data_IF_049587444735
#
_entry.id   IF_049587444735
#
_cell.length_a   1.000
_cell.length_b   1.000
_cell.length_c   1.000
_cell.angle_alpha   90.00
_cell.angle_beta   90.00
_cell.angle_gamma   90.00
#
_symmetry.space_group_name_H-M   'P 1'
#
loop_
_entity.id
_entity.type
_entity.pdbx_description
1 polymer ?
#
# COMPACT_ATOMS: atom_id res chain seq x y z
N UNK A 1 -52.82 0.47 9.15
CA UNK A 1 -51.80 -0.12 9.08
C UNK A 1 -51.03 -0.19 7.79
N UNK A 2 -51.34 -0.22 6.48
CA UNK A 2 -50.47 -0.24 5.14
C UNK A 2 -49.93 1.20 5.26
N UNK A 3 -50.59 2.65 5.91
CA UNK A 3 -49.69 3.76 5.24
C UNK A 3 -48.50 3.95 6.74
N UNK A 4 -48.30 2.86 7.71
CA UNK A 4 -47.60 2.99 8.75
C UNK A 4 -45.95 1.67 8.38
N UNK A 5 -46.51 0.57 7.44
CA UNK A 5 -45.72 -0.12 6.25
C UNK A 5 -45.02 0.82 5.59
N UNK A 6 -45.73 1.54 4.93
CA UNK A 6 -45.03 2.57 3.59
C UNK A 6 -44.35 3.44 4.39
N UNK A 7 -44.16 3.95 4.97
CA UNK A 7 -43.47 5.10 5.98
C UNK A 7 -41.94 4.28 6.64
N UNK A 8 -42.25 2.94 6.69
CA UNK A 8 -41.18 2.09 7.09
C UNK A 8 -40.12 1.36 6.17
N UNK A 9 -40.37 1.32 5.19
CA UNK A 9 -39.73 0.97 3.57
C UNK A 9 -39.61 2.45 3.02
N UNK A 10 -39.90 3.37 3.28
CA UNK A 10 -39.84 4.39 2.93
C UNK A 10 -38.31 4.71 3.87
N UNK A 11 -38.48 4.54 5.05
CA UNK A 11 -36.63 5.10 5.62
C UNK A 11 -36.18 4.23 5.88
N UNK A 12 -36.15 2.77 5.66
CA UNK A 12 -35.17 1.92 4.99
C UNK A 12 -34.23 2.00 4.26
N UNK A 13 -35.53 2.62 2.96
CA UNK A 13 -34.75 2.88 1.35
C UNK A 13 -33.83 4.12 1.64
N UNK A 14 -34.19 4.93 2.58
CA UNK A 14 -33.46 6.02 2.50
C UNK A 14 -32.01 6.29 3.54
N UNK A 15 -32.20 4.90 4.31
CA UNK A 15 -31.10 4.57 5.38
C UNK A 15 -29.71 3.98 4.39
N UNK A 16 -30.46 3.05 3.40
CA UNK A 16 -29.67 2.46 2.55
C UNK A 16 -29.15 3.39 1.44
N UNK A 17 -29.53 3.82 1.22
CA UNK A 17 -28.75 5.65 0.23
C UNK A 17 -27.92 6.47 0.44
N UNK A 18 -27.75 5.92 2.39
CA UNK A 18 -26.84 7.01 3.20
C UNK A 18 -25.57 5.97 3.36
N UNK A 19 -25.50 4.31 3.06
CA UNK A 19 -24.68 3.49 3.23
C UNK A 19 -23.43 3.77 1.80
N UNK A 20 -24.04 4.47 0.86
CA UNK A 20 -22.80 4.52 -0.72
C UNK A 20 -22.27 5.31 -0.34
N UNK A 21 -20.40 4.71 -0.16
CA UNK A 21 -19.43 5.29 -0.54
C UNK A 21 -18.67 5.21 0.73
N UNK A 22 -18.45 4.27 1.35
CA UNK A 22 -17.30 4.03 1.73
C UNK A 22 -15.80 3.48 1.44
N UNK A 23 -15.25 4.11 0.61
CA UNK A 23 -13.81 4.24 0.02
C UNK A 23 -13.63 2.81 1.34
N UNK A 24 -13.23 1.97 1.49
CA UNK A 24 -12.78 0.47 1.84
C UNK A 24 -11.24 0.84 1.72
N UNK A 25 -10.52 1.94 2.71
CA UNK A 25 -8.70 2.05 2.20
C UNK A 25 -8.29 0.48 2.73
N UNK A 26 -7.91 0.17 1.97
CA UNK A 26 -6.74 -1.55 2.15
C UNK A 26 -5.56 -0.85 1.94
N UNK A 27 -4.43 -1.61 2.02
CA UNK A 27 -2.95 -1.72 2.13
C UNK A 27 -3.32 -2.58 0.51
N UNK A 28 -2.41 -2.00 -0.43
CA UNK A 28 -2.31 -2.66 -1.66
C UNK A 28 -1.20 -3.33 -1.68
N UNK A 29 -0.98 -4.37 -2.24
CA UNK A 29 0.37 -5.55 -2.20
C UNK A 29 0.99 -5.19 -3.71
N UNK A 30 1.53 -4.35 -4.18
CA UNK A 30 1.97 -4.39 -5.49
C UNK A 30 3.80 -4.22 -5.77
N UNK A 31 4.30 -5.30 -5.85
CA UNK A 31 5.91 -5.41 -5.56
C UNK A 31 6.55 -4.98 -6.46
N UNK A 32 5.96 -4.09 -7.62
CA UNK A 32 6.96 -3.79 -8.80
C UNK A 32 6.80 -2.44 -8.06
N UNK A 33 5.61 -1.90 -8.14
CA UNK A 33 5.35 -0.67 -7.40
C UNK A 33 6.20 -0.31 -5.97
N UNK A 34 6.36 -1.15 -5.10
CA UNK A 34 7.17 -1.37 -3.66
C UNK A 34 8.74 -0.86 -4.40
N UNK A 35 8.77 -1.70 -5.18
CA UNK A 35 10.43 -1.67 -5.94
C UNK A 35 10.31 0.06 -6.49
N UNK A 36 9.93 -0.12 -7.40
CA UNK A 36 9.71 1.39 -7.71
C UNK A 36 10.07 2.91 -6.59
N UNK A 37 8.99 2.64 -5.68
CA UNK A 37 9.04 3.46 -4.89
C UNK A 37 10.08 3.74 -4.03
N UNK A 38 10.73 2.07 -3.61
CA UNK A 38 11.92 2.12 -2.99
C UNK A 38 13.22 2.55 -3.39
N UNK A 39 13.38 2.38 -4.89
CA UNK A 39 14.40 2.99 -5.39
C UNK A 39 14.47 4.69 -5.66
N UNK A 40 13.36 4.93 -5.77
CA UNK A 40 13.10 6.41 -5.73
C UNK A 40 13.65 7.18 -4.21
N UNK A 41 13.03 6.52 -2.85
CA UNK A 41 13.66 6.62 -1.95
C UNK A 41 15.07 6.56 -1.44
N UNK A 42 15.91 5.62 -2.33
CA UNK A 42 17.17 5.22 -1.94
C UNK A 42 17.88 6.41 -2.66
N UNK A 43 17.32 6.79 -3.38
CA UNK A 43 18.33 8.37 -4.15
C UNK A 43 17.88 8.98 -3.29
N UNK A 44 17.39 9.43 -2.95
CA UNK A 44 16.66 10.72 -1.96
C UNK A 44 17.32 10.42 -0.83
N UNK A 45 17.39 9.54 -0.26
CA UNK A 45 18.54 8.89 0.79
C UNK A 45 19.96 9.04 0.47
N UNK A 46 20.25 8.44 -0.39
CA UNK A 46 21.94 8.70 -0.66
C UNK A 46 22.44 10.14 -1.13
N UNK A 47 21.51 10.95 -1.29
CA UNK A 47 22.07 12.48 -1.61
C UNK A 47 21.72 13.46 -0.88
N UNK A 48 21.05 13.36 0.26
CA UNK A 48 20.66 13.51 1.42
C UNK A 48 21.56 13.06 2.62
N UNK A 49 22.07 11.96 2.45
CA UNK A 49 22.53 11.17 3.53
C UNK A 49 21.53 10.48 4.77
N UNK A 50 20.50 10.84 4.30
CA UNK A 50 19.63 10.00 5.29
C UNK A 50 19.67 8.88 5.87
N UNK A 51 19.88 8.22 6.57
CA UNK A 51 20.21 7.09 7.45
C UNK A 51 19.45 6.28 7.86
N UNK A 52 17.81 7.08 8.69
CA UNK A 52 16.62 6.47 8.85
C UNK A 52 16.03 5.39 8.06
N UNK A 53 16.25 4.15 8.78
CA UNK A 53 15.08 3.20 7.93
C UNK A 53 13.52 3.28 7.79
N UNK A 54 13.05 3.82 6.14
CA UNK A 54 11.49 4.17 5.75
C UNK A 54 11.29 2.80 6.09
N UNK A 55 10.08 2.80 6.26
CA UNK A 55 9.03 1.35 6.21
C UNK A 55 7.39 1.99 5.48
N UNK A 56 7.35 1.37 4.02
CA UNK A 56 6.74 2.12 3.11
C UNK A 56 5.09 1.55 3.10
N UNK A 57 4.40 1.76 2.90
CA UNK A 57 3.15 1.65 2.76
C UNK A 57 2.24 2.00 1.42
N UNK A 58 2.13 1.02 0.78
CA UNK A 58 0.91 1.53 -0.26
C UNK A 58 -0.84 1.44 -0.07
N UNK A 59 -1.78 2.39 -0.33
CA UNK A 59 -2.93 2.15 0.49
C UNK A 59 -4.07 2.39 -0.93
N UNK A 60 -4.80 1.56 -1.10
CA UNK A 60 -5.86 2.58 -1.54
C UNK A 60 -7.14 3.62 -1.07
N UNK A 61 -6.55 4.66 -1.71
CA UNK A 61 -7.32 5.83 -1.80
C UNK A 61 -7.33 6.86 -2.78
N UNK A 62 -8.85 6.48 -3.70
CA UNK A 62 -8.28 7.67 -5.27
C UNK A 62 -7.92 8.91 -4.54
N UNK A 63 -7.88 9.72 -3.28
CA UNK A 63 -7.22 10.55 -3.33
C UNK A 63 -5.77 11.09 -3.22
N UNK A 64 -5.16 11.73 -4.21
CA UNK A 64 -3.78 11.80 -4.03
C UNK A 64 -3.06 12.14 -2.81
N UNK A 65 -2.56 11.34 -2.29
CA UNK A 65 -1.52 11.73 -0.92
C UNK A 65 -0.52 10.84 -0.67
N UNK A 66 0.49 11.39 0.30
CA UNK A 66 1.38 10.72 0.89
C UNK A 66 1.43 11.71 2.00
N UNK A 67 2.14 10.64 3.23
CA UNK A 67 2.31 11.25 4.73
C UNK A 67 3.10 9.97 5.59
N UNK A 68 3.90 10.68 6.34
CA UNK A 68 4.84 9.76 7.10
C UNK A 68 4.11 10.34 8.71
N UNK A 69 3.83 8.84 9.13
CA UNK A 69 3.59 8.81 10.99
C UNK A 69 4.42 7.98 11.97
N UNK A 70 4.18 8.11 12.81
CA UNK A 70 5.61 7.17 14.17
C UNK A 70 6.33 6.19 13.46
N UNK A 71 7.28 5.85 13.89
CA UNK A 71 8.32 4.50 13.56
C UNK A 71 8.83 5.18 11.97
N UNK A 72 8.78 6.00 11.49
CA UNK A 72 9.79 5.96 10.25
C UNK A 72 8.87 5.81 9.28
N UNK A 73 7.33 5.39 9.44
CA UNK A 73 6.49 4.80 8.05
C UNK A 73 6.09 5.98 7.14
N UNK A 74 6.30 5.63 5.60
CA UNK A 74 5.61 6.05 5.07
C UNK A 74 4.28 5.77 4.43
N UNK A 75 3.46 6.41 4.18
CA UNK A 75 2.06 6.32 3.56
C UNK A 75 1.84 6.59 1.84
N UNK A 76 1.83 6.05 1.25
CA UNK A 76 1.72 6.42 -0.26
C UNK A 76 -0.19 5.88 -0.96
N UNK A 77 -0.70 6.80 -1.39
CA UNK A 77 -2.06 6.52 -2.16
C UNK A 77 -1.83 6.08 -3.23
N UNK A 78 -2.95 5.35 -3.36
CA UNK A 78 -3.20 4.72 -4.72
C UNK A 78 -3.37 6.12 -6.11
N UNK A 79 -4.07 7.03 -5.72
CA UNK A 79 -4.41 8.40 -6.08
C UNK A 79 -3.57 9.26 -6.49
N UNK A 80 -2.13 9.13 -5.59
CA UNK A 80 -1.11 10.19 -5.94
C UNK A 80 0.00 8.81 -6.77
N UNK A 81 -0.05 7.98 -6.78
CA UNK A 81 0.41 7.53 -8.39
C UNK A 81 -0.03 7.26 -9.36
N UNK A 82 -1.80 7.29 -9.16
CA UNK A 82 -2.17 7.52 -10.72
C UNK A 82 -2.32 9.15 -11.45
N UNK A 83 -1.73 10.03 -10.39
CA UNK A 83 -2.24 11.34 -10.70
C UNK A 83 -1.44 11.88 -10.69
N UNK A 84 0.17 11.53 -10.19
CA UNK A 84 1.48 12.29 -10.34
C UNK A 84 1.73 12.39 -11.96
N UNK A 85 1.93 13.79 -12.48
CA UNK A 85 2.43 13.76 -14.22
C UNK A 85 3.50 12.80 -14.39
N UNK A 86 4.35 12.77 -13.71
CA UNK A 86 5.79 11.94 -14.15
C UNK A 86 6.30 11.35 -12.59
N UNK A 87 7.36 10.86 -12.86
CA UNK A 87 8.19 10.69 -11.52
C UNK A 87 9.04 11.09 -10.50
N UNK A 88 9.33 12.53 -11.37
CA UNK A 88 9.99 13.47 -10.76
C UNK A 88 9.26 14.33 -9.61
N UNK A 89 7.91 14.08 -10.20
CA UNK A 89 6.70 15.02 -9.20
C UNK A 89 6.69 14.00 -8.08
N UNK A 90 6.11 12.72 -8.51
CA UNK A 90 6.30 11.25 -7.17
C UNK A 90 7.55 11.52 -6.52
N UNK A 91 8.37 11.53 -6.94
CA UNK A 91 9.63 11.51 -6.12
C UNK A 91 10.01 12.88 -5.01
N UNK A 92 9.30 14.23 -5.73
CA UNK A 92 9.19 15.28 -4.92
C UNK A 92 8.77 15.20 -4.05
N UNK A 93 7.40 14.64 -4.05
CA UNK A 93 6.48 14.19 -3.01
C UNK A 93 7.03 12.89 -1.76
N UNK A 94 7.88 12.45 -2.08
CA UNK A 94 8.76 10.98 -1.15
C UNK A 94 9.78 12.15 -0.34
N UNK A 95 10.58 13.24 -1.24
CA UNK A 95 11.26 13.45 -0.77
C UNK A 95 10.68 14.37 0.24
N UNK A 96 9.87 15.22 0.21
CA UNK A 96 8.68 16.28 1.40
C UNK A 96 8.31 15.51 2.53
N UNK A 97 7.98 14.72 2.01
CA UNK A 97 7.76 13.66 3.13
C UNK A 97 9.02 12.99 4.18
N UNK A 98 9.96 12.68 3.27
CA UNK A 98 11.75 12.28 4.11
C UNK A 98 11.79 14.04 5.10
N UNK A 99 11.57 14.48 4.13
CA UNK A 99 11.77 15.88 5.09
C UNK A 99 11.27 16.34 5.97
N UNK A 100 10.19 15.86 6.31
CA UNK A 100 9.39 15.82 7.75
C UNK A 100 10.17 14.90 8.83
N UNK A 101 10.44 13.90 8.30
CA UNK A 101 11.07 13.18 9.11
C UNK A 101 12.71 13.80 9.77
N UNK A 102 13.61 13.96 8.57
CA UNK A 102 14.60 14.67 8.90
C UNK A 102 14.81 15.83 9.90
N UNK A 103 13.91 17.03 9.68
CA UNK A 103 13.44 17.99 10.80
C UNK A 103 13.04 17.42 12.14
N UNK A 104 12.23 16.29 12.07
CA UNK A 104 11.73 15.72 13.34
C UNK A 104 10.33 16.77 13.75
N UNK A 105 9.64 17.16 12.52
CA UNK A 105 8.60 17.42 12.97
C UNK A 105 7.29 16.60 12.85
N UNK A 106 7.86 14.87 13.42
CA UNK A 106 6.42 14.73 13.98
C UNK A 106 6.55 14.12 15.48
N UNK A 107 8.27 14.25 16.19
CA UNK A 107 8.80 14.15 17.50
C UNK A 107 8.43 15.84 18.08
N UNK A 108 8.62 16.61 17.59
CA UNK A 108 8.51 18.57 17.61
C UNK A 108 6.80 18.31 18.13
N UNK A 109 6.14 17.73 17.72
CA UNK A 109 4.83 17.53 18.11
C UNK A 109 4.00 16.69 19.04
N UNK A 110 5.01 15.98 19.78
CA UNK A 110 4.51 14.24 20.91
C UNK A 110 3.78 15.44 21.66
N UNK A 111 5.01 16.74 22.06
CA UNK A 111 4.22 17.10 23.40
C UNK A 111 3.01 18.03 23.11
N UNK A 112 2.76 18.11 21.59
CA UNK A 112 1.34 18.26 21.41
C UNK A 112 0.17 17.59 21.75
N UNK A 113 0.94 16.22 21.18
CA UNK A 113 -0.27 15.12 20.76
C UNK A 113 -0.28 14.96 22.58
N UNK A 114 0.54 14.85 23.31
CA UNK A 114 0.62 14.48 24.57
C UNK A 114 -0.48 14.97 25.48
N UNK A 115 -0.86 16.22 25.02
CA UNK A 115 -1.62 17.14 25.26
C UNK A 115 -3.35 16.94 25.18
N UNK A 116 -3.30 16.35 24.01
CA UNK A 116 -4.07 15.73 23.52
C UNK A 116 -4.53 14.43 23.70
N UNK A 117 -3.96 13.77 24.32
CA UNK A 117 -3.96 12.29 24.83
C UNK A 117 -4.84 12.19 26.09
N UNK A 118 -5.27 12.99 26.43
CA UNK A 118 -6.36 12.90 27.70
C UNK A 118 -7.49 12.92 26.97
N UNK A 119 -7.70 12.93 25.59
CA UNK A 119 -9.03 13.18 25.15
C UNK A 119 -9.16 11.78 24.24
N UNK A 120 -9.11 10.65 24.27
CA UNK A 120 -8.98 9.74 23.61
C UNK A 120 -8.57 9.06 22.43
N UNK A 121 -7.86 10.34 21.69
CA UNK A 121 -7.50 10.44 20.14
C UNK A 121 -6.41 9.65 19.69
N UNK A 122 -5.22 9.49 20.59
CA UNK A 122 -4.05 8.87 20.61
C UNK A 122 -4.30 7.30 20.26
N UNK A 123 -5.55 6.74 21.06
CA UNK A 123 -5.98 5.23 20.74
C UNK A 123 -6.64 4.81 19.23
N UNK A 124 -6.88 6.01 18.63
CA UNK A 124 -7.43 5.69 17.28
C UNK A 124 -6.10 6.13 16.51
N UNK A 125 -5.25 6.81 16.75
CA UNK A 125 -3.89 6.78 16.06
C UNK A 125 -3.46 5.62 15.95
N UNK A 126 -3.16 4.60 16.86
CA UNK A 126 -2.58 3.58 17.27
C UNK A 126 -3.64 2.30 16.30
N UNK A 127 -4.76 2.82 16.19
CA UNK A 127 -5.52 1.59 15.70
C UNK A 127 -5.13 1.71 14.17
N UNK A 128 -5.00 3.19 13.32
CA UNK A 128 -4.68 3.46 12.00
C UNK A 128 -3.49 2.96 11.77
N UNK A 129 -2.56 2.78 12.47
CA UNK A 129 -1.43 2.15 12.50
C UNK A 129 -1.09 0.37 12.96
N UNK A 130 -1.83 0.21 13.80
CA UNK A 130 -2.15 -1.04 14.07
C UNK A 130 -3.07 -1.60 13.12
N UNK A 131 -3.62 -1.08 12.20
CA UNK A 131 -5.15 -2.28 11.09
C UNK A 131 -3.76 -2.10 9.85
N UNK A 132 -3.47 -0.79 9.49
CA UNK A 132 -2.04 -0.54 8.23
C UNK A 132 -1.30 -1.95 8.31
N UNK A 133 -0.74 -2.49 9.35
CA UNK A 133 -0.16 -3.71 9.99
C UNK A 133 -0.88 -4.85 9.79
N UNK A 134 -2.25 -5.00 10.71
CA UNK A 134 -2.83 -6.46 10.39
C UNK A 134 -3.50 -6.61 9.45
N UNK A 135 -3.72 -5.58 7.98
CA UNK A 135 -4.04 -6.11 6.85
C UNK A 135 -5.40 -6.86 6.92
N UNK A 136 -6.45 -5.95 8.03
CA UNK A 136 -8.06 -5.71 7.94
C UNK A 136 -8.33 -5.03 7.02
N UNK A 137 -8.78 -5.14 5.70
CA UNK A 137 -9.35 -4.16 5.21
C UNK A 137 -11.12 -2.95 6.28
N UNK A 138 -11.47 -4.31 6.71
CA UNK A 138 -12.50 -4.05 7.43
C UNK A 138 -12.60 -2.69 8.89
N UNK A 139 -11.27 -3.08 9.44
CA UNK A 139 -11.40 -2.18 10.30
C UNK A 139 -10.34 -0.73 9.99
N UNK A 140 -9.94 -0.81 8.67
CA UNK A 140 -9.07 0.52 8.06
C UNK A 140 -10.69 1.12 7.31
N UNK A 141 -11.74 0.65 6.71
CA UNK A 141 -12.59 1.48 5.86
C UNK A 141 -13.62 1.91 7.19
N UNK A 142 -13.85 1.50 8.19
CA UNK A 142 -14.74 2.31 9.31
C UNK A 142 -14.00 3.13 10.49
N UNK A 143 -12.73 3.15 10.36
CA UNK A 143 -12.25 4.26 11.15
C UNK A 143 -11.57 5.44 10.29
N UNK A 144 -10.90 4.90 9.43
CA UNK A 144 -10.70 5.88 7.90
C UNK A 144 -11.38 7.43 8.17
N UNK A 145 -12.73 6.81 7.60
CA UNK A 145 -13.73 7.59 7.37
C UNK A 145 -14.35 8.48 8.27
N UNK A 146 -14.43 8.04 9.52
CA UNK A 146 -14.86 9.38 10.51
C UNK A 146 -13.41 9.83 11.13
N UNK A 147 -12.49 9.63 11.00
CA UNK A 147 -11.33 9.99 11.78
C UNK A 147 -10.19 10.93 10.29
N UNK A 148 -10.89 11.20 9.33
CA UNK A 148 -10.12 11.74 7.93
C UNK A 148 -10.01 13.22 9.00
N UNK A 149 -11.30 13.68 9.26
CA UNK A 149 -10.85 15.04 10.29
C UNK A 149 -10.56 15.72 11.06
N UNK A 150 -10.11 14.28 12.26
CA UNK A 150 -9.35 14.30 13.05
C UNK A 150 -7.97 13.89 12.75
N UNK A 151 -6.98 13.07 11.69
CA UNK A 151 -6.21 12.73 11.23
C UNK A 151 -5.70 13.91 10.91
N UNK A 152 -6.25 14.83 9.74
CA UNK A 152 -5.84 15.89 9.26
C UNK A 152 -5.55 16.89 10.17
N UNK A 153 -6.02 17.37 11.54
CA UNK A 153 -5.97 18.29 12.33
C UNK A 153 -4.57 17.50 13.16
N UNK A 154 -4.58 16.36 13.28
CA UNK A 154 -3.09 15.83 14.27
C UNK A 154 -1.90 15.89 13.47
N UNK A 155 -2.39 15.59 11.83
CA UNK A 155 -1.19 15.93 10.85
C UNK A 155 -0.99 16.45 9.91
N UNK A 156 -1.32 17.95 10.30
CA UNK A 156 -1.59 19.09 9.34
C UNK A 156 -0.58 20.00 9.63
N UNK A 157 0.74 20.15 9.16
CA UNK A 157 1.89 20.36 9.39
C UNK A 157 1.88 22.33 9.34
N UNK A 158 2.71 22.91 10.64
CA UNK A 158 2.87 24.45 10.73
C UNK A 158 3.38 24.81 9.17
N UNK A 159 3.32 26.19 8.49
CA UNK A 159 3.86 26.69 7.24
C UNK A 159 5.47 26.64 7.01
N UNK A 160 5.49 26.73 8.26
CA UNK A 160 7.46 27.01 8.42
C UNK A 160 7.48 25.20 8.00
N UNK A 161 6.89 24.66 8.92
CA UNK A 161 7.55 23.12 9.05
C UNK A 161 7.04 22.69 7.36
N UNK A 162 6.55 22.69 6.89
CA UNK A 162 6.11 22.88 5.09
C UNK A 162 7.38 23.53 4.65
N UNK A 163 7.21 24.83 4.62
CA UNK A 163 8.64 25.34 4.09
C UNK A 163 9.62 24.73 4.32
N UNK A 164 10.31 24.11 5.63
CA UNK A 164 11.48 23.67 5.83
C UNK A 164 11.67 21.69 4.67
N UNK A 165 10.34 21.16 4.47
CA UNK A 165 9.75 20.01 3.83
C UNK A 165 9.83 20.29 2.25
N UNK A 166 9.52 21.29 2.01
CA UNK A 166 9.46 22.01 0.45
C UNK A 166 10.65 22.29 0.09
N UNK A 167 11.47 23.30 0.63
CA UNK A 167 13.29 23.29 0.87
C UNK A 167 14.24 21.82 0.48
N UNK A 168 13.48 21.05 1.47
CA UNK A 168 14.47 19.62 1.57
C UNK A 168 14.01 18.58 0.23
N UNK A 169 12.83 19.25 -0.61
CA UNK A 169 12.32 18.11 -1.98
C UNK A 169 12.82 18.89 -2.71
N UNK A 170 13.15 20.48 -2.91
CA UNK A 170 13.47 21.21 -4.01
C UNK A 170 15.20 20.63 -4.11
N UNK A 171 15.84 20.86 -2.74
CA UNK A 171 17.36 20.62 -2.53
C UNK A 171 17.27 19.20 -3.17
N UNK A 172 16.69 18.29 -2.83
CA UNK A 172 16.82 16.63 -2.96
C UNK A 172 17.00 16.58 -4.93
N UNK A 173 15.63 17.37 -5.27
CA UNK A 173 16.08 17.61 -7.00
C UNK A 173 16.99 18.08 -7.61
N UNK A 174 17.21 19.32 -6.86
CA UNK A 174 18.40 20.00 -7.58
C UNK A 174 19.84 19.02 -7.15
N UNK A 175 19.79 18.35 -6.53
CA UNK A 175 21.35 17.37 -5.85
C UNK A 175 21.12 16.02 -6.98
N UNK A 176 19.63 15.41 -7.18
CA UNK A 176 19.73 14.83 -8.42
C UNK A 176 19.80 15.30 -9.59
N UNK A 177 19.84 16.65 -10.00
CA UNK A 177 19.63 17.49 -11.40
C UNK A 177 18.37 17.30 -11.91
N UNK A 178 17.32 16.76 -11.54
CA UNK A 178 16.00 17.22 -11.63
C UNK A 178 14.94 18.02 -11.83
N UNK A 179 14.26 18.48 -12.19
CA UNK A 179 13.55 19.82 -12.55
C UNK A 179 12.56 19.67 -11.51
N UNK A 180 12.69 21.06 -10.46
CA UNK A 180 11.33 21.51 -9.62
C UNK A 180 10.01 21.75 -10.28
N UNK A 181 10.19 22.15 -11.76
CA UNK A 181 8.45 22.91 -11.82
C UNK A 181 7.86 21.28 -12.13
N UNK A 182 8.38 19.97 -11.70
CA UNK A 182 7.35 18.80 -11.77
C UNK A 182 6.44 18.99 -10.49
N UNK A 183 7.25 19.43 -9.25
CA UNK A 183 6.22 19.15 -7.97
C UNK A 183 5.08 20.53 -8.28
N UNK A 184 5.32 21.74 -8.99
CA UNK A 184 4.05 22.91 -9.44
C UNK A 184 3.30 21.90 -10.40
N UNK A 185 3.53 21.46 -11.24
CA UNK A 185 2.48 20.70 -11.67
C UNK A 185 1.61 19.66 -11.49
N UNK A 186 2.32 18.91 -10.13
CA UNK A 186 1.37 18.43 -9.15
C UNK A 186 0.36 19.15 -8.04
N UNK A 187 0.74 19.96 -8.06
CA UNK A 187 0.35 20.80 -7.05
C UNK A 187 -0.96 21.50 -7.72
N UNK A 188 -0.94 21.61 -9.11
CA UNK A 188 -1.95 22.10 -9.97
C UNK A 188 -3.13 21.51 -10.19
N UNK A 189 -2.46 19.93 -10.36
CA UNK A 189 -3.19 18.85 -10.15
C UNK A 189 -4.05 18.65 -8.94
N UNK A 190 -3.60 19.20 -7.56
CA UNK A 190 -4.24 18.68 -6.23
C UNK A 190 -5.03 19.69 -6.28
N UNK A 191 -4.85 21.35 -6.55
CA UNK A 191 -5.32 22.10 -6.37
C UNK A 191 -6.91 22.18 -7.22
N UNK A 192 -6.76 21.71 -8.50
CA UNK A 192 -7.63 21.82 -9.24
C UNK A 192 -8.51 20.28 -9.01
N UNK A 193 -8.33 19.60 -8.30
CA UNK A 193 -8.80 18.14 -8.29
C UNK A 193 -10.11 18.61 -6.66
N UNK A 194 -9.41 19.19 -5.93
CA UNK A 194 -9.84 20.27 -4.74
C UNK A 194 -10.82 21.05 -5.23
N UNK A 195 -10.45 22.06 -6.17
CA UNK A 195 -11.87 22.75 -6.28
C UNK A 195 -13.06 21.83 -7.10
N UNK A 196 -12.40 21.13 -7.73
CA UNK A 196 -13.51 20.30 -8.64
C UNK A 196 -14.26 19.84 -7.68
N UNK A 197 -14.27 18.97 -6.73
CA UNK A 197 -14.81 18.64 -5.27
C UNK A 197 -15.79 19.42 -4.45
N UNK A 198 -15.44 20.97 -4.90
CA UNK A 198 -16.11 21.45 -4.63
C UNK A 198 -15.52 22.21 -2.60
N UNK A 199 -14.16 21.51 -2.60
CA UNK A 199 -13.38 22.20 -1.54
C UNK A 199 -13.07 23.54 -1.80
N UNK A 200 -13.64 24.55 -0.76
CA UNK A 200 -13.19 25.67 -0.50
C UNK A 200 -11.70 25.85 -0.10
N UNK A 201 -10.79 27.28 0.03
CA UNK A 201 -10.02 27.52 0.89
C UNK A 201 -9.62 26.74 2.27
N UNK A 202 -11.12 26.81 3.22
CA UNK A 202 -11.09 26.53 3.91
C UNK A 202 -10.56 25.04 4.29
N UNK A 203 -11.05 24.01 3.48
CA UNK A 203 -10.71 23.06 3.18
C UNK A 203 -9.24 22.43 3.44
N UNK A 204 -8.44 23.72 2.78
CA UNK A 204 -7.07 23.31 2.67
C UNK A 204 -6.15 23.37 4.08
N UNK A 205 -6.96 23.98 5.27
CA UNK A 205 -6.72 23.91 6.63
C UNK A 205 -6.88 22.85 6.99
N UNK A 206 -7.47 21.79 6.63
CA UNK A 206 -7.81 20.83 6.99
C UNK A 206 -6.80 19.57 5.64
N UNK A 207 -6.27 19.67 5.36
CA UNK A 207 -5.31 18.70 4.68
C UNK A 207 -4.23 18.57 5.26
N UNK A 208 -3.27 17.45 5.49
CA UNK A 208 -2.05 16.77 6.02
C UNK A 208 -0.88 18.16 5.23
N UNK A 209 -0.98 18.40 4.20
CA UNK A 209 -0.09 19.25 3.60
C UNK A 209 -0.66 20.88 2.78
N UNK A 210 -1.11 21.63 3.37
CA UNK A 210 -1.97 22.92 2.80
C UNK A 210 -1.00 23.06 1.94
N UNK A 211 -1.99 23.73 1.00
CA UNK A 211 -1.37 24.23 -0.30
C UNK A 211 -1.71 25.48 -0.48
N UNK A 212 -0.40 26.81 0.13
CA UNK A 212 -0.12 27.92 0.19
C UNK A 212 0.40 28.64 -1.26
N UNK A 213 -0.16 29.91 -0.79
CA UNK A 213 0.88 30.44 -2.55
C UNK A 213 2.56 30.50 -2.19
N UNK A 214 2.97 30.70 -0.67
CA UNK A 214 4.38 30.74 -0.88
C UNK A 214 4.73 29.46 -1.28
N UNK A 215 4.13 28.26 -1.42
CA UNK A 215 4.85 27.27 -2.05
C UNK A 215 5.51 27.19 -3.17
N UNK A 216 4.47 28.02 -4.09
CA UNK A 216 4.81 28.59 -5.54
C UNK A 216 5.88 28.88 -5.61
N UNK A 217 6.14 29.91 -4.57
CA UNK A 217 6.87 31.34 -4.52
C UNK A 217 8.29 30.68 -4.51
N UNK A 218 8.26 29.88 -3.27
CA UNK A 218 9.54 29.07 -3.33
C UNK A 218 9.94 27.99 -4.10
N UNK A 219 9.10 27.49 -4.64
CA UNK A 219 9.53 26.55 -6.23
C UNK A 219 10.26 27.63 -7.07
N UNK A 220 9.51 28.44 -7.64
CA UNK A 220 9.67 29.27 -8.53
C UNK A 220 11.23 29.96 -8.47
N UNK A 221 11.20 30.41 -7.32
CA UNK A 221 12.68 30.64 -6.92
C UNK A 221 13.68 30.55 -6.94
N UNK A 222 13.71 28.66 -6.77
CA UNK A 222 14.37 27.74 -6.62
C UNK A 222 14.63 26.95 -8.00
N UNK A 223 13.59 27.25 -9.34
CA UNK A 223 13.57 26.60 -10.52
C UNK A 223 14.74 27.16 -11.16
N UNK A 224 15.65 27.71 -11.34
CA UNK A 224 16.68 29.25 -12.33
C UNK A 224 17.18 27.53 -13.32
N UNK A 225 16.94 28.16 -14.47
CA UNK A 225 17.69 27.80 -16.01
C UNK A 225 18.96 26.43 -16.01
N UNK A 226 18.45 25.15 -15.29
CA UNK A 226 19.18 24.31 -15.81
C UNK A 226 18.90 23.13 -16.45
N UNK A 227 20.34 22.41 -17.45
CA UNK A 227 19.62 21.53 -18.03
C UNK A 227 19.78 20.50 -16.89
N UNK A 228 18.80 19.13 -17.47
CA UNK A 228 17.83 18.64 -16.31
C UNK A 228 18.27 17.26 -17.06
N UNK A 229 18.49 15.87 -16.29
CA UNK A 229 18.77 14.65 -16.34
C UNK A 229 17.10 13.54 -15.90
N UNK A 230 16.16 14.30 -17.24
CA UNK A 230 15.51 13.31 -16.76
C UNK A 230 15.19 12.26 -17.58
N UNK A 231 15.10 10.97 -16.39
CA UNK A 231 15.74 9.57 -17.52
C UNK A 231 14.07 9.22 -17.68
N UNK A 232 14.18 9.10 -19.37
CA UNK A 232 12.89 8.64 -19.63
C UNK A 232 12.76 6.90 -19.71
N UNK A 233 13.78 6.18 -19.21
CA UNK A 233 13.49 4.55 -18.82
C UNK A 233 12.57 4.49 -17.57
N UNK A 234 12.78 5.26 -16.59
CA UNK A 234 12.36 5.49 -15.16
C UNK A 234 11.02 5.75 -15.28
N UNK A 235 10.72 7.30 -16.07
CA UNK A 235 9.55 7.23 -16.36
C UNK A 235 8.18 6.31 -17.41
N UNK A 236 9.23 5.60 -18.78
CA UNK A 236 8.37 4.22 -18.93
C UNK A 236 7.69 3.50 -17.67
N UNK A 237 8.71 3.37 -16.79
CA UNK A 237 8.94 2.52 -15.97
C UNK A 237 7.56 2.96 -14.75
N UNK A 238 7.59 3.95 -14.60
CA UNK A 238 6.53 4.51 -14.13
C UNK A 238 4.98 4.73 -14.85
N UNK A 239 5.34 4.96 -16.22
CA UNK A 239 4.25 4.98 -16.73
C UNK A 239 3.09 3.08 -16.52
N UNK A 240 3.80 2.37 -16.79
CA UNK A 240 3.11 1.36 -16.31
C UNK A 240 2.57 1.10 -15.21
N UNK A 241 3.37 1.62 -14.13
CA UNK A 241 2.40 0.94 -13.00
C UNK A 241 1.38 2.20 -12.78
N UNK A 242 1.70 3.40 -13.47
CA UNK A 242 0.55 4.21 -13.38
C UNK A 242 -0.50 3.59 -13.83
N UNK A 243 -0.40 2.97 -15.24
CA UNK A 243 -1.50 2.39 -16.06
C UNK A 243 -1.95 1.07 -15.49
N UNK A 244 -1.33 0.70 -14.58
CA UNK A 244 -1.61 -0.98 -13.73
C UNK A 244 -2.84 -0.43 -12.60
N UNK A 245 -2.40 0.78 -11.96
CA UNK A 245 -3.37 0.83 -11.20
C UNK A 245 -5.23 2.07 -11.61
N UNK A 246 -4.57 3.06 -12.67
CA UNK A 246 -5.32 3.23 -13.71
C UNK A 246 -6.77 2.08 -13.92
N UNK A 247 -5.77 1.15 -14.48
CA UNK A 247 -7.21 -0.22 -14.99
C UNK A 247 -8.13 -0.72 -13.89
N UNK A 248 -6.75 -0.62 -12.93
CA UNK A 248 -7.79 -1.91 -11.58
C UNK A 248 -8.55 -0.89 -10.93
N UNK A 249 -8.74 0.88 -10.68
CA UNK A 249 -9.56 1.66 -10.63
C UNK A 249 -10.40 2.32 -11.80
N UNK A 250 -10.55 1.80 -12.73
CA UNK A 250 -11.30 1.85 -13.84
C UNK A 250 -11.31 3.58 -14.33
N UNK A 251 -10.04 4.36 -14.34
CA UNK A 251 -9.74 5.99 -14.36
C UNK A 251 -9.73 6.16 -15.43
N UNK A 252 -9.44 5.52 -16.60
CA UNK A 252 -9.74 6.01 -18.20
C UNK A 252 -9.24 7.33 -18.99
N UNK A 253 -10.53 7.96 -17.78
CA UNK A 253 -11.53 9.09 -18.67
C UNK A 253 -10.33 10.21 -18.83
N UNK A 254 -9.29 10.60 -18.16
CA UNK A 254 -8.87 11.88 -18.02
C UNK A 254 -6.89 11.80 -18.82
N UNK A 255 -6.54 10.75 -19.06
CA UNK A 255 -5.20 10.76 -19.71
C UNK A 255 -4.98 10.07 -21.04
N UNK A 256 -4.41 10.45 -21.43
CA UNK A 256 -3.64 10.03 -23.24
C UNK A 256 -2.92 8.82 -22.83
N UNK A 257 -2.88 7.75 -23.28
CA UNK A 257 -2.22 6.86 -22.93
C UNK A 257 -1.15 6.80 -23.93
N UNK A 258 0.12 6.59 -24.25
CA UNK A 258 0.85 5.63 -25.81
C UNK A 258 0.47 4.59 -25.72
N UNK A 259 0.60 3.88 -26.85
CA UNK A 259 0.05 2.48 -27.42
C UNK A 259 0.39 1.59 -26.54
N UNK A 260 1.57 1.22 -26.20
CA UNK A 260 1.89 0.20 -25.34
C UNK A 260 1.15 0.02 -23.58
N UNK A 261 0.97 1.53 -23.64
CA UNK A 261 0.77 2.00 -21.73
C UNK A 261 -1.69 1.26 -21.99
N UNK A 262 -1.77 1.62 -23.40
CA UNK A 262 -2.92 1.29 -23.81
C UNK A 262 -3.50 -0.01 -23.69
N UNK A 263 -2.20 -1.12 -24.08
CA UNK A 263 -2.38 -2.38 -24.27
C UNK A 263 -2.51 -3.37 -23.18
N UNK A 264 -1.51 -2.05 -22.33
CA UNK A 264 -1.57 -2.80 -20.87
C UNK A 264 -2.89 -2.52 -19.98
N UNK A 265 -3.23 -1.17 -20.10
CA UNK A 265 -4.56 -0.45 -19.79
C UNK A 265 -5.77 -1.91 -19.93
N UNK A 266 -6.23 -2.28 -21.70
CA UNK A 266 -6.77 -2.73 -22.05
C UNK A 266 -6.81 -4.28 -22.05
N UNK A 267 -5.72 -5.15 -21.74
CA UNK A 267 -5.40 -6.43 -20.85
C UNK A 267 -5.72 -6.39 -19.75
N UNK A 268 -5.69 -5.70 -18.49
CA UNK A 268 -6.35 -6.00 -17.56
C UNK A 268 -7.91 -5.89 -17.48
N UNK A 269 -8.25 -4.55 -18.21
CA UNK A 269 -9.61 -3.84 -18.14
C UNK A 269 -10.30 -5.06 -18.57
N UNK A 270 -9.93 -5.34 -19.54
CA UNK A 270 -10.79 -6.91 -20.73
C UNK A 270 -10.91 -8.15 -19.69
N UNK A 271 -9.73 -8.27 -19.05
CA UNK A 271 -9.67 -9.14 -17.50
C UNK A 271 -10.59 -9.05 -16.93
N UNK A 272 -10.64 -7.84 -16.00
CA UNK A 272 -11.81 -7.73 -15.06
C UNK A 272 -13.31 -7.63 -15.61
N UNK A 273 -13.43 -7.73 -17.39
CA UNK A 273 -14.80 -7.49 -17.71
C UNK A 273 -15.32 -8.59 -18.28
N UNK A 274 -14.43 -10.07 -18.13
CA UNK A 274 -14.83 -11.34 -17.91
C UNK A 274 -14.11 -11.69 -19.69
N UNK A 275 -12.86 -11.15 -20.09
CA UNK A 275 -12.95 -11.27 -21.73
C UNK A 275 -11.59 -11.50 -21.75
N UNK A 276 -11.23 -12.78 -21.22
CA UNK A 276 -9.73 -13.52 -21.34
C UNK A 276 -9.50 -13.89 -22.16
N UNK A 277 -9.78 -13.70 -23.45
CA UNK A 277 -9.13 -14.19 -24.64
C UNK A 277 -8.64 -12.69 -24.96
N UNK A 278 -8.87 -12.15 -25.26
CA UNK A 278 -8.47 -10.65 -25.46
C UNK A 278 -7.36 -10.05 -24.74
N UNK A 279 -7.78 -10.18 -23.19
CA UNK A 279 -6.79 -10.13 -22.36
C UNK A 279 -5.37 -11.15 -22.16
N UNK A 280 -5.68 -11.93 -22.78
CA UNK A 280 -4.56 -12.72 -22.76
C UNK A 280 -3.62 -12.32 -24.45
N UNK A 281 -4.72 -12.11 -25.30
CA UNK A 281 -4.26 -11.66 -26.14
C UNK A 281 -2.83 -10.51 -26.08
N UNK A 282 -3.50 -9.34 -25.61
CA UNK A 282 -3.24 -8.10 -25.10
C UNK A 282 -1.63 -8.40 -24.64
N UNK A 283 -1.64 -8.94 -23.12
CA UNK A 283 -0.39 -9.02 -22.47
C UNK A 283 0.20 -9.98 -22.87
N UNK A 284 -0.04 -10.90 -24.04
CA UNK A 284 1.39 -11.53 -24.02
C UNK A 284 2.03 -11.02 -25.75
N UNK A 285 1.58 -9.45 -26.36
CA UNK A 285 1.97 -8.72 -27.35
C UNK A 285 3.10 -8.22 -26.21
N UNK A 286 2.59 -7.56 -25.16
CA UNK A 286 4.01 -7.07 -24.13
C UNK A 286 4.91 -7.42 -23.82
N UNK A 287 4.44 -8.95 -23.37
CA UNK A 287 5.71 -9.93 -22.90
C UNK A 287 6.83 -10.00 -23.91
N UNK A 288 5.93 -10.22 -25.43
CA UNK A 288 7.32 -10.51 -26.76
C UNK A 288 7.54 -9.14 -26.79
N UNK A 289 6.56 -8.23 -26.75
CA UNK A 289 7.72 -7.01 -26.74
C UNK A 289 8.97 -6.19 -25.74
N UNK A 290 8.46 -6.66 -24.57
CA UNK A 290 9.17 -5.77 -23.52
C UNK A 290 9.74 -7.43 -22.97
N UNK A 291 10.85 -8.68 -23.32
CA UNK A 291 10.77 -9.61 -22.43
C UNK A 291 11.78 -9.81 -21.21
N UNK A 292 12.36 -8.56 -21.23
CA UNK A 292 13.10 -8.18 -19.80
C UNK A 292 11.83 -7.94 -18.77
N UNK A 293 10.75 -7.21 -18.59
CA UNK A 293 9.87 -6.70 -17.90
C UNK A 293 9.09 -8.23 -17.59
N UNK A 294 9.24 -8.69 -15.94
CA UNK A 294 9.01 -9.68 -15.63
C UNK A 294 7.42 -9.47 -14.87
N UNK A 295 6.88 -8.18 -14.33
CA UNK A 295 5.97 -8.01 -13.79
C UNK A 295 4.45 -8.18 -15.25
N UNK A 296 4.98 -8.02 -16.37
CA UNK A 296 3.89 -8.56 -17.54
C UNK A 296 3.63 -9.87 -17.40
N UNK A 297 4.74 -10.44 -16.87
CA UNK A 297 4.23 -12.20 -16.24
C UNK A 297 3.69 -12.64 -15.54
N UNK A 298 3.90 -11.38 -14.08
CA UNK A 298 2.97 -11.34 -13.13
C UNK A 298 1.60 -11.24 -13.44
N UNK A 299 1.33 -10.20 -14.17
CA UNK A 299 0.22 -9.79 -14.44
C UNK A 299 -0.55 -11.00 -15.42
N UNK A 300 0.28 -11.83 -16.15
CA UNK A 300 -0.48 -12.85 -17.08
C UNK A 300 -0.83 -13.62 -15.88
N UNK A 301 -0.23 -14.24 -14.95
CA UNK A 301 -0.38 -14.93 -14.13
C UNK A 301 -2.16 -14.46 -13.26
N UNK A 302 -2.00 -12.98 -12.91
CA UNK A 302 -3.15 -12.35 -11.96
C UNK A 302 -4.53 -13.18 -12.83
N UNK A 303 -4.00 -12.45 -14.41
CA UNK A 303 -5.02 -12.90 -15.54
C UNK A 303 -5.73 -14.09 -15.47
N UNK A 304 -4.77 -14.98 -15.34
CA UNK A 304 -5.01 -16.49 -15.27
C UNK A 304 -5.95 -17.03 -13.82
N UNK A 305 -5.23 -16.61 -13.33
CA UNK A 305 -5.92 -16.71 -11.88
C UNK A 305 -6.85 -16.12 -12.00
N UNK A 306 -7.27 -15.03 -11.80
CA UNK A 306 -9.16 -14.44 -12.03
C UNK A 306 -9.96 -15.04 -12.85
N UNK A 307 -9.68 -16.04 -13.59
CA UNK A 307 -10.63 -16.60 -14.68
C UNK A 307 -10.36 -18.30 -13.90
N UNK A 308 -9.44 -18.49 -12.80
CA UNK A 308 -9.80 -19.55 -12.64
C UNK A 308 -8.52 -20.74 -12.91
N UNK A 309 -7.73 -20.11 -13.48
CA UNK A 309 -6.95 -20.56 -14.59
C UNK A 309 -6.13 -21.01 -13.24
N UNK A 310 -5.61 -21.51 -11.90
CA UNK A 310 -4.84 -21.59 -10.95
C UNK A 310 -3.55 -22.20 -11.22
N UNK A 311 -3.35 -23.36 -11.86
CA UNK A 311 -2.42 -24.13 -12.16
C UNK A 311 -1.52 -23.88 -13.11
N UNK A 312 -1.67 -22.86 -14.06
CA UNK A 312 -1.00 -22.08 -15.70
C UNK A 312 -1.07 -20.53 -14.93
N UNK A 313 -1.74 -20.02 -13.94
CA UNK A 313 -0.74 -19.15 -13.30
C UNK A 313 0.45 -19.07 -12.41
N UNK A 314 0.32 -20.22 -11.74
CA UNK A 314 1.59 -20.70 -11.07
C UNK A 314 2.52 -20.79 -11.85
N UNK A 315 2.59 -21.39 -13.11
CA UNK A 315 3.92 -21.63 -13.95
C UNK A 315 4.23 -19.95 -14.34
N UNK A 316 3.91 -18.89 -14.21
CA UNK A 316 4.25 -17.39 -14.65
C UNK A 316 5.03 -17.10 -13.27
N UNK A 317 3.67 -17.32 -12.27
CA UNK A 317 4.56 -16.60 -11.02
C UNK A 317 6.00 -17.50 -10.59
N UNK A 318 6.40 -18.90 -10.96
CA UNK A 318 7.40 -19.20 -10.53
C UNK A 318 8.36 -18.44 -11.76
N UNK A 319 8.22 -18.36 -13.10
CA UNK A 319 8.95 -17.40 -13.36
C UNK A 319 9.70 -16.33 -12.54
N UNK A 320 8.49 -15.82 -12.22
CA UNK A 320 8.57 -13.91 -11.68
C UNK A 320 9.81 -14.00 -10.62
N UNK A 321 8.88 -15.24 -9.71
CA UNK A 321 9.98 -15.59 -8.38
C UNK A 321 11.35 -16.21 -8.67
N UNK A 322 11.76 -16.66 -9.75
CA UNK A 322 13.01 -16.76 -9.96
C UNK A 322 13.58 -15.67 -10.22
N UNK A 323 13.73 -14.90 -10.66
CA UNK A 323 13.91 -13.28 -10.74
C UNK A 323 13.87 -12.24 -9.54
N UNK A 324 12.44 -12.53 -8.51
CA UNK A 324 11.97 -11.66 -7.67
C UNK A 324 12.20 -12.70 -6.62
N UNK A 325 12.93 -13.28 -5.74
CA UNK A 325 12.25 -14.08 -4.62
C UNK A 325 11.85 -13.76 -3.81
N UNK A 326 11.95 -12.49 -3.30
CA UNK A 326 11.72 -11.74 -2.43
C UNK A 326 10.35 -11.40 -2.53
N UNK A 327 9.25 -11.11 -3.89
CA UNK A 327 8.08 -11.13 -4.20
C UNK A 327 7.13 -11.83 -3.02
N UNK A 328 6.78 -11.03 -2.01
CA UNK A 328 6.24 -12.43 -1.27
C UNK A 328 4.52 -12.48 -1.66
N UNK A 329 4.05 -11.18 -2.56
CA UNK A 329 2.55 -11.56 -2.71
C UNK A 329 2.59 -12.56 -3.98
N UNK A 330 3.60 -12.52 -4.36
CA UNK A 330 3.26 -13.95 -5.47
C UNK A 330 3.74 -15.19 -5.19
N UNK A 331 4.19 -15.45 -3.74
CA UNK A 331 4.80 -16.55 -2.41
C UNK A 331 3.27 -16.64 -2.18
N UNK A 332 2.94 -15.82 -1.90
CA UNK A 332 0.88 -15.83 -0.92
C UNK A 332 0.50 -16.35 -2.02
N UNK A 333 -0.21 -15.77 -3.29
CA UNK A 333 -0.75 -16.63 -4.30
C UNK A 333 -0.24 -17.85 -4.68
N UNK A 334 0.34 -18.19 -4.75
CA UNK A 334 1.36 -19.49 -4.50
C UNK A 334 0.73 -20.32 -3.96
N UNK A 335 1.17 -20.36 -2.52
CA UNK A 335 0.41 -20.89 -1.04
C UNK A 335 -0.72 -20.96 -0.88
N UNK A 336 -1.67 -19.81 -1.23
CA UNK A 336 -3.03 -20.37 -1.36
C UNK A 336 -3.84 -21.21 -2.27
N UNK A 337 -3.38 -20.89 -3.93
CA UNK A 337 -3.72 -21.60 -4.59
C UNK A 337 -3.30 -23.30 -5.02
N UNK A 338 -1.77 -23.23 -4.18
CA UNK A 338 -1.54 -24.67 -4.38
C UNK A 338 -1.97 -26.01 -3.50
N UNK A 339 -2.63 -27.16 -4.25
CA UNK A 339 -3.62 -28.03 -3.35
C UNK A 339 -3.02 -28.96 -2.80
N UNK A 340 -3.04 -28.79 -1.74
CA UNK A 340 -2.39 -30.07 -0.51
C UNK A 340 -2.40 -31.36 -0.37
N UNK A 341 -3.97 -31.12 -0.68
CA UNK A 341 -4.81 -32.58 -0.09
C UNK A 341 -3.69 -33.71 -0.82
N UNK A 342 -3.49 -33.99 -1.96
CA UNK A 342 -2.89 -34.91 -2.72
C UNK A 342 -1.42 -34.77 -2.59
N UNK A 343 -0.84 -33.85 -2.24
CA UNK A 343 0.68 -34.12 -1.58
C UNK A 343 1.16 -34.98 -0.64
N UNK A 344 2.19 -36.00 -1.25
CA UNK A 344 3.18 -36.53 -0.15
C UNK A 344 3.48 -36.25 0.94
N UNK A 345 3.39 -36.83 1.70
CA UNK A 345 3.46 -36.46 3.47
C UNK A 345 5.34 -35.50 3.47
N UNK A 346 6.17 -36.10 2.92
CA UNK A 346 7.58 -35.19 2.44
C UNK A 346 7.61 -33.99 1.66
N UNK A 347 6.51 -33.68 0.82
CA UNK A 347 6.23 -32.81 -0.13
C UNK A 347 5.67 -31.82 0.49
N UNK A 348 4.14 -31.90 1.64
CA UNK A 348 3.27 -31.55 1.95
C UNK A 348 4.65 -30.63 3.35
N UNK A 349 5.56 -31.45 3.78
CA UNK A 349 6.92 -31.22 4.83
C UNK A 349 7.24 -30.04 4.53
N UNK A 350 8.12 -30.44 3.33
CA UNK A 350 8.78 -29.14 2.50
C UNK A 350 8.25 -27.88 2.60
N UNK A 351 6.73 -27.72 1.75
CA UNK A 351 6.20 -26.97 1.39
C UNK A 351 5.97 -25.96 2.62
N UNK A 352 5.54 -26.71 3.90
CA UNK A 352 5.05 -25.92 5.00
C UNK A 352 6.01 -25.24 5.15
N UNK A 353 7.25 -25.76 5.40
CA UNK A 353 8.63 -25.09 6.00
C UNK A 353 8.94 -23.90 4.83
N UNK A 354 8.91 -24.37 3.85
CA UNK A 354 9.31 -22.83 2.63
C UNK A 354 8.79 -21.96 2.79
N UNK A 355 7.39 -21.53 3.46
CA UNK A 355 6.80 -20.96 3.21
C UNK A 355 5.91 -20.57 4.72
N UNK A 356 6.68 -20.52 5.78
CA UNK A 356 6.96 -20.53 7.28
C UNK A 356 6.86 -18.55 6.89
N UNK A 357 7.76 -18.25 6.48
CA UNK A 357 7.95 -16.46 6.25
C UNK A 357 6.74 -15.96 6.03
N UNK A 358 5.70 -16.39 5.28
CA UNK A 358 4.55 -15.64 5.73
C UNK A 358 3.96 -15.50 6.23
N UNK A 359 4.22 -15.78 7.34
CA UNK A 359 3.27 -15.66 8.73
C UNK A 359 3.88 -14.39 9.54
N UNK A 360 5.12 -13.84 8.82
CA UNK A 360 5.82 -12.65 9.47
C UNK A 360 5.48 -11.62 8.35
N UNK A 361 5.34 -12.05 7.80
CA UNK A 361 5.10 -11.07 6.48
C UNK A 361 3.64 -10.63 6.19
N UNK A 362 2.16 -11.22 6.93
CA UNK A 362 1.36 -11.44 6.44
C UNK A 362 0.44 -11.99 7.89
N UNK A 363 1.02 -11.10 9.38
CA UNK A 363 0.50 -11.88 10.31
C UNK A 363 -0.50 -12.11 11.17
N UNK A 364 -1.67 -11.11 10.45
CA UNK A 364 -3.15 -11.73 10.65
C UNK A 364 -4.20 -11.81 9.60
N UNK A 365 -3.47 -12.44 8.46
CA UNK A 365 -3.99 -13.28 7.48
C UNK A 365 -4.65 -14.12 7.32
N UNK A 366 -5.96 -14.33 7.81
CA UNK A 366 -6.59 -15.74 8.10
C UNK A 366 -6.99 -16.83 7.13
N UNK A 367 -6.40 -16.38 6.11
CA UNK A 367 -6.66 -17.54 4.56
C UNK A 367 -5.20 -18.32 4.58
N UNK A 368 -3.98 -17.24 5.27
CA UNK A 368 -2.69 -17.82 5.64
C UNK A 368 -2.93 -19.17 6.81
N UNK A 369 -3.19 -18.41 7.79
CA UNK A 369 -3.03 -19.00 9.59
C UNK A 369 -4.29 -20.14 8.81
N UNK A 370 -4.96 -20.31 8.45
CA UNK A 370 -6.13 -21.58 8.21
C UNK A 370 -5.96 -22.47 7.21
N UNK A 371 -4.98 -22.00 6.33
CA UNK A 371 -4.26 -23.01 5.79
C UNK A 371 -3.09 -23.69 5.76
N UNK A 372 -2.40 -22.97 7.02
CA UNK A 372 -1.70 -23.36 7.86
C UNK A 372 -2.05 -24.70 8.54
N UNK A 373 -3.21 -24.04 9.80
CA UNK A 373 -3.59 -25.19 10.44
C UNK A 373 -4.37 -26.74 9.67
N UNK A 374 -4.63 -26.44 8.44
CA UNK A 374 -5.13 -27.42 7.83
C UNK A 374 -3.90 -28.39 7.57
N UNK A 375 -2.43 -27.97 7.36
CA UNK A 375 -1.24 -28.44 6.67
C UNK A 375 -0.80 -28.91 7.92
N UNK A 376 -0.74 -28.60 8.97
CA UNK A 376 -0.50 -28.82 10.67
C UNK A 376 -1.29 -30.12 10.84
N UNK A 377 -2.43 -29.94 10.73
CA UNK A 377 -3.79 -31.37 11.09
C UNK A 377 -3.00 -32.25 10.14
N UNK A 378 -2.90 -32.10 9.21
CA UNK A 378 -2.57 -33.74 8.29
C UNK A 378 -1.18 -33.72 8.22
N UNK A 379 -0.22 -33.31 8.77
CA UNK A 379 1.10 -33.16 9.35
C UNK A 379 1.26 -34.10 10.82
N UNK A 380 0.27 -34.17 11.54
CA UNK A 380 0.22 -34.51 13.11
C UNK A 380 1.25 -33.67 13.96
N UNK A 381 1.60 -32.06 13.28
CA UNK A 381 2.51 -31.04 13.91
C UNK A 381 1.65 -30.42 14.93
N UNK A 382 1.17 -31.28 15.99
CA UNK A 382 0.97 -30.49 17.50
C UNK A 382 1.16 -29.43 18.08
N UNK A 383 2.53 -29.15 18.14
CA UNK A 383 3.17 -28.04 18.63
C UNK A 383 2.76 -26.63 17.29
N UNK A 384 2.83 -26.98 16.13
CA UNK A 384 2.56 -26.34 15.11
C UNK A 384 1.15 -25.49 15.15
N UNK A 385 0.31 -26.63 15.30
CA UNK A 385 -1.19 -26.84 14.85
C UNK A 385 -1.22 -25.79 16.13
N UNK A 386 -0.80 -25.69 17.19
CA UNK A 386 -1.00 -24.81 18.94
C UNK A 386 -1.08 -23.46 18.44
N UNK A 387 0.22 -23.34 17.89
CA UNK A 387 0.42 -21.67 17.40
C UNK A 387 -0.47 -21.38 16.30
N UNK A 388 -0.99 -22.00 15.71
CA UNK A 388 -1.45 -21.09 14.50
C UNK A 388 -3.10 -21.14 14.96
N UNK A 389 -3.90 -21.78 16.28
CA UNK A 389 -4.84 -21.88 16.84
C UNK A 389 -4.64 -20.79 17.81
N UNK A 390 -3.58 -20.20 18.77
CA UNK A 390 -3.24 -19.46 19.24
C UNK A 390 -3.59 -17.57 18.26
N UNK A 391 -2.51 -17.92 17.53
CA UNK A 391 -2.69 -16.66 16.51
C UNK A 391 -3.73 -16.57 15.91
N UNK A 392 -4.75 -17.60 14.95
CA UNK A 392 -5.74 -17.44 14.84
C UNK A 392 -7.26 -16.45 15.44
N UNK A 393 -6.66 -16.58 16.92
CA UNK A 393 -7.90 -16.58 17.78
C UNK A 393 -7.75 -14.67 18.53
N UNK A 394 -6.81 -14.11 17.85
CA UNK A 394 -6.19 -13.20 18.39
C UNK A 394 -7.71 -12.13 18.08
N UNK A 395 -8.54 -12.12 17.62
CA UNK A 395 -10.29 -11.14 17.34
C UNK A 395 -9.95 -11.26 18.72
N UNK A 396 -9.95 -11.67 19.88
CA UNK A 396 -10.83 -11.85 21.48
C UNK A 396 -9.93 -11.41 22.60
N UNK A 397 -8.71 -11.63 22.20
CA UNK A 397 -7.58 -11.80 23.28
C UNK A 397 -6.82 -10.04 23.07
N UNK A 398 -6.42 -9.81 24.18
CA UNK A 398 -5.14 -8.63 24.33
C UNK A 398 -3.95 -9.52 23.90
N UNK A 399 -2.86 -7.85 23.87
CA UNK A 399 -1.66 -8.32 23.06
C UNK A 399 -1.17 -9.09 24.75
N UNK A 400 -1.61 -8.57 25.61
CA UNK A 400 -0.74 -9.67 26.92
C UNK A 400 -0.96 -10.97 26.86
N UNK A 401 -2.03 -10.97 27.13
CA UNK A 401 -2.68 -12.79 26.46
C UNK A 401 -2.00 -13.38 25.46
N UNK A 402 -1.57 -12.77 24.26
CA UNK A 402 -1.29 -13.79 23.49
C UNK A 402 0.41 -13.26 23.54
N UNK A 403 0.90 -12.71 24.32
CA UNK A 403 2.38 -12.82 24.34
C UNK A 403 2.55 -13.80 25.42
N UNK A 404 1.73 -14.09 26.39
CA UNK A 404 1.61 -15.28 27.31
C UNK A 404 1.74 -16.52 26.93
N UNK A 405 0.24 -16.85 26.10
CA UNK A 405 0.12 -18.28 25.29
C UNK A 405 1.06 -18.44 24.45
N UNK A 406 1.71 -17.81 23.46
CA UNK A 406 3.16 -17.48 22.74
C UNK A 406 4.48 -18.42 23.30
N UNK A 407 4.83 -17.66 24.89
CA UNK A 407 5.80 -17.70 25.66
C UNK A 407 5.84 -19.24 26.29
N UNK A 408 4.28 -19.83 26.87
CA UNK A 408 4.20 -20.65 27.09
C UNK A 408 4.36 -21.59 26.45
N UNK A 409 4.05 -21.98 24.90
CA UNK A 409 4.09 -22.91 24.11
C UNK A 409 5.73 -22.83 23.55
N UNK A 410 6.07 -21.94 23.41
CA UNK A 410 7.78 -21.52 22.86
C UNK A 410 8.69 -22.40 24.26
N UNK A 411 8.35 -22.87 25.64
CA UNK A 411 8.86 -23.15 25.97
C UNK A 411 8.61 -24.46 26.41
N UNK A 412 7.30 -24.81 26.10
CA UNK A 412 6.77 -26.67 25.90
C UNK A 412 7.31 -27.32 24.47
N UNK A 413 7.99 -26.57 23.84
CA UNK A 413 8.19 -26.93 22.49
C UNK A 413 9.56 -27.67 22.63
N UNK A 414 10.11 -28.35 22.13
CA UNK A 414 11.53 -28.21 21.54
C UNK A 414 11.88 -28.12 19.71
N UNK A 415 11.12 -27.97 18.96
CA UNK A 415 11.36 -27.58 17.98
C UNK A 415 11.88 -25.85 17.67
N UNK A 416 13.32 -26.24 17.10
CA UNK A 416 13.85 -24.73 17.21
C UNK A 416 13.45 -23.67 16.01
N UNK A 417 12.74 -24.08 15.06
CA UNK A 417 12.37 -23.26 14.20
C UNK A 417 10.87 -22.94 14.68
N UNK A 418 10.16 -23.63 15.42
CA UNK A 418 9.06 -23.13 16.04
C UNK A 418 9.69 -22.11 16.84
N UNK A 419 9.99 -22.17 17.84
CA UNK A 419 10.58 -21.22 18.77
C UNK A 419 10.87 -19.80 18.23
N UNK A 420 12.22 -19.98 16.82
CA UNK A 420 12.39 -18.85 15.96
C UNK A 420 11.16 -18.03 15.59
N UNK A 421 10.13 -18.84 15.13
CA UNK A 421 8.91 -18.00 14.25
C UNK A 421 7.95 -17.63 15.30
N UNK A 422 8.04 -17.74 16.86
CA UNK A 422 6.89 -17.25 17.58
C UNK A 422 8.27 -16.29 18.04
N UNK A 423 9.53 -16.12 18.45
CA UNK A 423 9.95 -14.58 19.00
C UNK A 423 10.08 -13.75 17.90
N UNK A 424 10.05 -14.16 16.47
CA UNK A 424 9.82 -13.14 15.26
C UNK A 424 8.46 -12.72 15.55
N UNK A 425 7.38 -13.29 15.33
CA UNK A 425 6.08 -12.83 15.54
C UNK A 425 5.45 -12.00 16.61
N UNK A 426 6.09 -12.90 18.08
CA UNK A 426 5.92 -11.70 18.97
C UNK A 426 6.61 -10.14 18.99
N UNK A 427 7.54 -9.74 17.87
CA UNK A 427 7.93 -8.86 18.09
C UNK A 427 6.89 -7.97 17.01
N UNK A 428 6.11 -8.23 16.47
CA UNK A 428 5.45 -7.47 15.00
C UNK A 428 4.40 -6.75 16.20
#
# INVERSE_FOLDING_TARGET
MVVLKRKLISYIFISILFFSNFSLCGQIYDYETEIFLNKLILDIKAVNKFNKKIKLHIIKDDNPNAFVIPKNKLIVSSGLIEQSPDYVSLLAVLAHEIGHLEHFHLEKRKDTLEKFSKLNLISNLALITGSILAQEPQVLGGTLASQVNINNFYLSFSREQEREADLYSIKTLQKLNLPSDSIKELLNILEKNALERGLDENYHKFSTHPIFRERYEIIDYNSKNKIFNFNNKIQDEFNFIKTKFMAYNDTLNQTKLNHDNKIYYDSIYSSKSGNLIISLEKINFLIKKFPKNFFFLETKGDILRSHGYLNESVKFYKIVLNKFPDNYYIKYKIFLDTNTKNMQSTDKINFFYENLNLIIKFPKNKYIINKFIKITKDLEKIYWLNFFNIINDTSNKDMEELHKELNNLSKDTNEIKLKKIINEYSKL
#
